data_IF_066696880037
#
_entry.id   IF_066696880037
#
_cell.length_a   1.000
_cell.length_b   1.000
_cell.length_c   1.000
_cell.angle_alpha   90.00
_cell.angle_beta   90.00
_cell.angle_gamma   90.00
#
_symmetry.space_group_name_H-M   'P 1'
#
loop_
_entity.id
_entity.type
_entity.pdbx_description
1 polymer ?
#
# COMPACT_ATOMS: atom_id res chain seq x y z
N UNK A 1 -33.65 -48.53 46.41
CA UNK A 1 -32.80 -48.50 47.27
C UNK A 1 -32.05 -47.67 47.83
N UNK A 2 -32.92 -47.10 49.26
CA UNK A 2 -33.01 -45.43 50.08
C UNK A 2 -32.12 -45.98 51.06
N UNK A 3 -31.79 -44.76 51.81
CA UNK A 3 -31.07 -44.31 53.06
C UNK A 3 -31.06 -42.87 53.49
N UNK A 4 -32.05 -42.05 53.95
CA UNK A 4 -31.84 -42.19 55.45
C UNK A 4 -30.85 -41.71 56.43
N UNK A 5 -30.70 -40.70 57.49
CA UNK A 5 -32.25 -39.57 58.17
C UNK A 5 -31.66 -38.44 58.38
N UNK A 6 -32.01 -37.51 58.89
CA UNK A 6 -31.95 -36.14 59.43
C UNK A 6 -31.91 -36.74 61.29
N UNK A 7 -31.18 -36.74 62.28
CA UNK A 7 -31.13 -36.64 63.63
C UNK A 7 -31.48 -35.38 64.35
N UNK A 8 -32.38 -34.93 65.05
CA UNK A 8 -32.42 -33.89 65.57
C UNK A 8 -32.31 -33.96 67.15
N UNK A 9 -32.01 -32.60 68.08
CA UNK A 9 -32.36 -32.47 69.21
C UNK A 9 -32.93 -31.27 69.92
N UNK A 10 -33.24 -31.46 70.74
CA UNK A 10 -34.64 -30.24 71.16
C UNK A 10 -33.25 -29.82 72.60
N UNK A 11 -33.61 -28.57 72.64
CA UNK A 11 -33.47 -28.04 74.17
C UNK A 11 -32.50 -26.83 74.64
N UNK A 12 -33.25 -25.63 74.86
CA UNK A 12 -32.79 -25.53 76.51
C UNK A 12 -33.16 -23.84 76.34
N UNK A 13 -34.56 -23.36 76.94
CA UNK A 13 -34.55 -22.16 77.60
C UNK A 13 -33.72 -21.94 79.02
N UNK A 14 -33.43 -21.08 78.99
CA UNK A 14 -32.64 -20.28 80.51
C UNK A 14 -32.44 -19.01 80.35
N UNK A 15 -33.34 -18.00 81.23
CA UNK A 15 -32.75 -17.31 81.96
C UNK A 15 -32.34 -15.60 81.68
N UNK A 16 -33.17 -14.63 81.65
CA UNK A 16 -32.56 -13.55 81.38
C UNK A 16 -30.95 -12.99 82.20
N UNK A 17 -30.41 -12.05 81.49
CA UNK A 17 -30.00 -11.17 82.10
C UNK A 17 -29.23 -10.06 80.92
N UNK A 18 -30.02 -8.44 81.71
CA UNK A 18 -29.39 -7.44 81.10
C UNK A 18 -28.40 -6.69 81.21
N UNK A 19 -27.29 -6.78 80.40
CA UNK A 19 -25.67 -6.11 80.22
C UNK A 19 -26.42 -5.05 79.15
N UNK A 20 -25.83 -3.67 79.66
CA UNK A 20 -25.64 -2.36 79.38
C UNK A 20 -24.47 -2.26 78.63
N UNK A 21 -24.23 -2.32 77.60
CA UNK A 21 -22.80 -2.35 76.76
C UNK A 21 -22.69 -1.02 75.58
N UNK A 22 -22.70 0.27 76.55
CA UNK A 22 -22.06 1.25 75.93
C UNK A 22 -20.98 1.17 74.69
N UNK A 23 -21.02 1.39 73.86
CA UNK A 23 -20.30 0.76 72.65
C UNK A 23 -20.46 2.10 71.47
N UNK A 24 -19.71 2.80 71.10
CA UNK A 24 -19.16 3.75 70.58
C UNK A 24 -19.79 3.40 68.72
N UNK A 25 -20.23 4.80 68.39
CA UNK A 25 -20.15 5.01 66.84
C UNK A 25 -19.18 5.07 66.56
N UNK A 26 -18.82 4.46 65.41
CA UNK A 26 -17.32 5.31 64.71
C UNK A 26 -17.82 5.97 64.05
N UNK A 27 -17.51 7.73 64.19
CA UNK A 27 -17.20 8.29 62.55
C UNK A 27 -16.58 7.87 61.71
N UNK A 28 -17.08 7.83 60.52
CA UNK A 28 -16.13 7.61 59.37
C UNK A 28 -16.73 8.07 57.91
N UNK A 29 -17.64 9.41 57.65
CA UNK A 29 -18.24 10.02 56.93
C UNK A 29 -17.42 10.76 56.02
N UNK A 30 -16.13 11.37 56.54
CA UNK A 30 -15.13 12.50 56.25
C UNK A 30 -14.14 11.84 55.50
N UNK A 31 -13.72 10.46 55.57
CA UNK A 31 -12.65 10.12 54.83
C UNK A 31 -13.09 9.15 53.24
N UNK A 32 -14.57 8.66 53.51
CA UNK A 32 -15.05 8.77 52.22
C UNK A 32 -15.04 9.68 51.27
N UNK A 33 -15.90 10.60 51.61
CA UNK A 33 -15.68 11.84 50.96
C UNK A 33 -14.77 12.65 50.59
N UNK A 34 -13.44 12.78 51.00
CA UNK A 34 -12.18 12.86 50.76
C UNK A 34 -11.64 12.15 49.68
N UNK A 35 -11.69 10.65 49.42
CA UNK A 35 -11.22 9.76 48.63
C UNK A 35 -12.15 9.93 47.16
N UNK A 36 -13.61 9.92 47.38
CA UNK A 36 -14.33 10.70 46.53
C UNK A 36 -13.92 11.96 45.29
N UNK A 37 -13.40 13.14 46.28
CA UNK A 37 -13.35 13.73 45.89
C UNK A 37 -12.04 13.81 44.81
N UNK A 38 -11.04 13.16 45.90
CA UNK A 38 -9.69 13.34 44.96
C UNK A 38 -9.13 12.16 43.43
N UNK A 39 -10.25 11.02 43.62
CA UNK A 39 -10.58 10.34 42.72
C UNK A 39 -11.58 10.82 41.10
N UNK A 40 -12.14 12.42 41.88
CA UNK A 40 -12.91 13.12 40.67
C UNK A 40 -12.21 14.19 39.95
N UNK A 41 -10.99 14.65 41.13
CA UNK A 41 -10.18 15.86 40.22
C UNK A 41 -9.27 14.88 39.21
N UNK A 42 -8.82 13.22 39.57
CA UNK A 42 -7.93 13.15 38.91
C UNK A 42 -8.05 12.82 37.88
N UNK A 43 -9.39 12.22 37.63
CA UNK A 43 -10.20 11.86 36.24
C UNK A 43 -10.94 12.58 35.62
N UNK A 44 -10.92 14.31 35.86
CA UNK A 44 -11.06 15.10 35.37
C UNK A 44 -9.46 15.76 34.65
N UNK A 45 -8.88 15.75 35.15
CA UNK A 45 -6.86 16.01 35.39
C UNK A 45 -6.63 15.33 33.98
N UNK A 46 -7.11 13.94 34.05
CA UNK A 46 -6.66 12.95 33.19
C UNK A 46 -7.53 12.93 31.29
N UNK A 47 -9.32 13.07 31.78
CA UNK A 47 -9.81 14.07 30.98
C UNK A 47 -9.26 15.05 30.10
N UNK A 48 -8.81 15.99 30.43
CA UNK A 48 -8.24 17.36 30.41
C UNK A 48 -6.47 16.88 29.55
N UNK A 49 -5.74 16.42 29.77
CA UNK A 49 -4.54 15.78 29.17
C UNK A 49 -5.07 15.13 28.26
N UNK A 50 -6.02 14.32 28.09
CA UNK A 50 -6.36 13.16 26.82
C UNK A 50 -6.98 14.27 25.61
N UNK A 51 -8.07 15.30 26.10
CA UNK A 51 -8.14 16.11 24.71
C UNK A 51 -7.17 16.79 24.74
N UNK A 52 -6.29 17.16 25.24
CA UNK A 52 -4.90 18.27 25.14
C UNK A 52 -4.06 17.32 24.29
N UNK A 53 -3.84 16.12 24.15
CA UNK A 53 -3.16 15.09 23.47
C UNK A 53 -3.87 14.81 21.94
N UNK A 54 -5.02 14.61 22.20
CA UNK A 54 -6.23 14.49 20.69
C UNK A 54 -5.76 15.66 19.93
N UNK A 55 -6.00 17.15 20.68
CA UNK A 55 -5.81 18.07 19.82
C UNK A 55 -4.20 18.47 19.30
N UNK A 56 -3.17 17.89 20.01
CA UNK A 56 -2.12 17.96 19.18
C UNK A 56 -1.86 16.99 18.41
N UNK A 57 -2.40 15.29 18.29
CA UNK A 57 -2.55 14.49 17.13
C UNK A 57 -3.25 15.20 16.33
N UNK A 58 -4.39 15.64 16.12
CA UNK A 58 -5.46 16.60 15.00
C UNK A 58 -4.62 17.50 14.46
N UNK A 59 -3.66 18.81 14.82
CA UNK A 59 -2.95 19.78 14.84
C UNK A 59 -1.36 19.01 13.66
N UNK A 60 -1.26 17.71 14.06
CA UNK A 60 -0.23 16.72 13.49
C UNK A 60 -0.35 16.34 11.99
N UNK A 61 -2.19 15.99 11.86
CA UNK A 61 -2.71 15.52 10.97
C UNK A 61 -3.18 16.70 9.88
N UNK A 62 -2.45 17.61 9.84
CA UNK A 62 -2.52 18.77 8.62
C UNK A 62 -1.89 18.17 7.43
N UNK A 63 -2.66 17.92 6.21
CA UNK A 63 -1.88 17.50 5.61
C UNK A 63 -1.58 19.30 4.66
N UNK A 64 0.11 18.81 4.64
CA UNK A 64 0.40 20.11 3.79
C UNK A 64 -0.11 19.51 2.75
N UNK A 65 -0.93 20.57 2.17
CA UNK A 65 -1.04 20.76 0.75
C UNK A 65 0.09 20.73 -0.31
N UNK A 66 1.28 20.37 -0.23
CA UNK A 66 2.55 20.31 -1.15
C UNK A 66 2.26 21.62 -2.19
N UNK A 67 2.33 22.85 -2.28
CA UNK A 67 2.59 23.67 -3.65
C UNK A 67 2.71 22.56 -4.69
N UNK A 68 1.79 23.17 -5.89
CA UNK A 68 1.70 22.60 -7.12
C UNK A 68 3.01 22.90 -7.55
N UNK A 69 4.18 22.11 -7.89
CA UNK A 69 5.57 21.88 -8.12
C UNK A 69 4.97 23.49 -9.74
N UNK A 70 6.14 24.16 -9.37
CA UNK A 70 5.71 25.03 -10.82
C UNK A 70 6.40 24.31 -11.68
N UNK A 71 6.22 24.72 -13.14
CA UNK A 71 6.83 24.31 -14.75
C UNK A 71 7.87 24.50 -14.59
N UNK A 72 8.75 23.38 -14.80
CA UNK A 72 10.12 23.56 -14.89
C UNK A 72 10.37 23.63 -16.79
N UNK A 73 11.04 24.44 -17.33
CA UNK A 73 11.54 24.43 -18.56
C UNK A 73 12.84 23.42 -18.48
N UNK A 74 13.01 22.50 -19.67
CA UNK A 74 14.16 21.83 -19.22
C UNK A 74 15.09 22.16 -19.79
N UNK A 75 15.11 22.98 -21.18
CA UNK A 75 15.49 24.18 -22.19
C UNK A 75 16.52 24.49 -21.22
N UNK A 76 15.75 25.57 -20.17
CA UNK A 76 16.19 26.59 -19.55
C UNK A 76 17.06 26.33 -18.34
N UNK A 77 16.61 24.99 -17.42
CA UNK A 77 16.80 25.26 -15.99
C UNK A 77 16.88 23.15 -16.22
N UNK A 78 17.83 22.52 -16.71
CA UNK A 78 18.29 21.08 -16.94
C UNK A 78 18.85 20.29 -16.08
N UNK A 79 19.54 21.13 -14.68
CA UNK A 79 19.44 20.70 -13.18
C UNK A 79 18.58 20.52 -12.75
N UNK A 80 17.29 21.28 -12.23
CA UNK A 80 16.25 21.48 -11.91
C UNK A 80 15.41 20.36 -12.37
N UNK A 81 15.04 20.52 -13.53
CA UNK A 81 14.54 19.56 -14.44
C UNK A 81 14.89 18.41 -14.31
N UNK A 82 16.35 17.73 -13.87
CA UNK A 82 16.94 16.51 -13.85
C UNK A 82 16.62 16.05 -12.69
N UNK A 83 16.71 16.77 -11.18
CA UNK A 83 16.38 16.77 -9.93
C UNK A 83 14.95 16.47 -9.55
N UNK A 84 14.08 17.06 -10.22
CA UNK A 84 12.31 16.51 -9.79
C UNK A 84 12.04 15.23 -11.07
N UNK A 85 12.93 15.29 -12.20
CA UNK A 85 12.38 14.45 -13.52
C UNK A 85 13.36 12.87 -12.68
N UNK A 86 14.38 13.20 -12.04
CA UNK A 86 14.92 11.60 -11.59
C UNK A 86 14.54 10.92 -10.75
N UNK A 87 13.30 11.25 -10.27
CA UNK A 87 12.10 10.19 -9.29
C UNK A 87 10.86 10.05 -10.05
N UNK A 88 10.53 11.02 -11.37
CA UNK A 88 9.34 10.41 -12.49
C UNK A 88 9.58 10.42 -13.35
N UNK A 89 10.75 10.84 -14.53
CA UNK A 89 11.26 10.58 -15.40
C UNK A 89 11.76 9.02 -15.84
N UNK A 90 12.16 8.52 -14.38
CA UNK A 90 12.87 7.13 -14.54
C UNK A 90 11.71 5.63 -14.68
N UNK A 91 10.59 6.85 -14.43
CA UNK A 91 9.39 5.55 -14.43
C UNK A 91 8.27 5.96 -15.63
N UNK A 92 8.46 7.30 -16.44
CA UNK A 92 7.96 7.65 -17.54
C UNK A 92 7.62 7.01 -18.97
N UNK A 93 6.95 5.55 -18.56
CA UNK A 93 6.38 4.43 -19.88
C UNK A 93 5.82 4.83 -21.03
N UNK A 94 5.58 5.99 -20.90
CA UNK A 94 3.83 6.63 -21.99
C UNK A 94 4.44 6.85 -23.35
N UNK A 95 5.79 5.84 -24.36
CA UNK A 95 5.72 6.97 -25.61
C UNK A 95 4.69 5.46 -26.36
N UNK A 96 4.53 5.65 -27.40
CA UNK A 96 4.32 4.12 -29.03
C UNK A 96 5.52 3.30 -28.96
N UNK A 97 5.05 2.57 -28.45
CA UNK A 97 5.94 1.18 -28.89
C UNK A 97 7.31 1.25 -27.66
N UNK A 98 7.69 2.11 -26.43
CA UNK A 98 9.08 2.39 -25.65
C UNK A 98 9.76 1.56 -26.52
N UNK A 99 10.45 2.68 -27.79
CA UNK A 99 11.28 1.71 -28.29
C UNK A 99 12.99 1.36 -27.49
N UNK A 100 13.23 2.59 -26.69
CA UNK A 100 14.41 2.21 -25.67
C UNK A 100 13.96 2.50 -24.24
N UNK A 101 14.29 1.90 -23.52
CA UNK A 101 14.10 2.56 -22.05
C UNK A 101 15.72 2.15 -20.95
N UNK A 102 15.13 2.79 -20.02
CA UNK A 102 16.85 1.81 -18.92
C UNK A 102 16.23 1.13 -18.01
N UNK A 103 17.07 0.11 -17.56
CA UNK A 103 16.43 -0.65 -16.77
C UNK A 103 17.51 -1.25 -15.99
N UNK A 104 17.55 -1.36 -14.69
CA UNK A 104 19.00 -1.77 -13.90
C UNK A 104 20.50 -1.48 -14.33
N UNK A 105 21.03 -0.09 -14.85
CA UNK A 105 21.95 0.42 -15.80
C UNK A 105 22.09 -0.55 -16.96
N UNK A 106 21.34 -0.87 -17.35
CA UNK A 106 21.39 -1.38 -18.79
C UNK A 106 20.26 -0.46 -19.78
N UNK A 107 20.82 -0.04 -20.66
CA UNK A 107 19.27 -0.03 -21.94
C UNK A 107 18.99 -0.97 -23.08
N UNK A 108 17.64 -1.02 -22.44
CA UNK A 108 16.86 -2.27 -23.26
C UNK A 108 16.12 -1.28 -24.61
N UNK A 109 16.29 -1.90 -25.68
CA UNK A 109 15.95 -1.30 -26.79
C UNK A 109 14.59 -2.74 -28.17
N UNK A 110 14.03 -2.30 -28.74
CA UNK A 110 12.77 -3.11 -29.23
C UNK A 110 13.82 -3.11 -30.70
N UNK A 111 14.22 -3.81 -31.21
CA UNK A 111 14.90 -4.16 -32.91
C UNK A 111 13.39 -4.16 -33.62
N UNK A 112 14.12 -4.49 -35.07
CA UNK A 112 13.24 -4.13 -36.09
C UNK A 112 12.13 -4.97 -36.13
N UNK A 113 12.86 -6.19 -35.74
CA UNK A 113 12.02 -7.36 -35.72
C UNK A 113 10.89 -7.73 -34.28
N UNK A 114 10.99 -6.79 -33.51
CA UNK A 114 10.10 -6.36 -32.26
C UNK A 114 11.09 -7.57 -31.38
N UNK A 115 12.49 -7.72 -31.46
CA UNK A 115 12.96 -8.47 -30.59
C UNK A 115 13.41 -7.42 -29.26
N UNK A 116 13.70 -7.75 -28.07
CA UNK A 116 14.27 -7.28 -27.23
C UNK A 116 15.97 -7.41 -27.35
N UNK A 117 16.51 -5.91 -26.52
CA UNK A 117 18.19 -6.34 -26.62
C UNK A 117 18.14 -5.33 -25.66
N UNK A 118 19.56 -5.98 -25.19
CA UNK A 118 20.27 -5.15 -24.42
C UNK A 118 21.48 -4.41 -25.19
N UNK A 119 21.65 -2.97 -24.73
CA UNK A 119 22.70 -2.65 -24.98
C UNK A 119 23.71 -2.42 -24.01
N UNK A 120 24.98 -2.64 -24.12
CA UNK A 120 25.63 -3.15 -23.28
C UNK A 120 26.98 -1.63 -23.59
N UNK A 121 27.34 -1.06 -22.23
CA UNK A 121 28.55 -0.28 -22.14
C UNK A 121 29.72 -0.33 -21.27
N UNK A 122 30.81 0.13 -21.46
CA UNK A 122 31.33 0.74 -23.11
C UNK A 122 31.66 -0.47 -23.79
N UNK A 123 31.07 -0.18 -25.16
CA UNK A 123 31.62 -1.29 -26.13
C UNK A 123 30.35 -1.50 -27.58
N UNK A 124 28.74 -1.05 -27.21
CA UNK A 124 28.11 -0.89 -28.11
C UNK A 124 27.70 -2.24 -28.54
N UNK A 125 28.01 -3.05 -27.64
CA UNK A 125 27.21 -4.71 -27.67
C UNK A 125 25.77 -4.67 -27.58
N UNK A 126 25.24 -5.61 -28.70
CA UNK A 126 23.54 -5.99 -28.49
C UNK A 126 23.86 -7.61 -27.86
N UNK A 127 22.70 -7.69 -26.67
CA UNK A 127 22.67 -8.79 -26.88
C UNK A 127 21.30 -9.22 -26.52
N UNK A 128 20.80 -10.55 -27.24
CA UNK A 128 19.73 -10.66 -27.58
C UNK A 128 18.89 -11.31 -25.51
N UNK A 129 17.77 -10.07 -25.15
CA UNK A 129 17.13 -10.76 -24.44
C UNK A 129 15.85 -11.76 -23.70
N UNK A 130 15.15 -11.69 -24.79
CA UNK A 130 14.43 -12.87 -25.15
C UNK A 130 14.28 -13.44 -26.33
N UNK A 131 13.63 -15.13 -25.95
CA UNK A 131 13.65 -15.68 -27.24
C UNK A 131 12.28 -15.48 -28.43
N UNK A 132 11.15 -14.30 -27.66
CA UNK A 132 10.46 -13.86 -27.70
C UNK A 132 10.39 -12.80 -28.43
N UNK A 133 9.49 -12.12 -30.02
CA UNK A 133 9.19 -10.86 -30.17
C UNK A 133 8.51 -10.67 -28.77
N UNK A 134 8.92 -9.34 -28.47
CA UNK A 134 8.04 -8.22 -27.56
C UNK A 134 8.37 -6.29 -27.76
N UNK A 135 7.19 -6.43 -27.49
CA UNK A 135 6.92 -4.53 -27.50
C UNK A 135 6.52 -4.21 -26.03
N UNK A 136 5.94 -2.38 -25.95
CA UNK A 136 5.19 -1.83 -25.09
C UNK A 136 6.07 -2.08 -23.56
N UNK A 137 7.19 -1.96 -23.69
CA UNK A 137 8.24 -2.16 -22.60
C UNK A 137 7.95 -1.20 -21.17
N UNK A 138 7.67 -1.76 -20.08
CA UNK A 138 7.62 -0.81 -19.13
C UNK A 138 8.75 -1.55 -18.29
N UNK A 139 9.40 -0.64 -17.12
CA UNK A 139 10.05 -1.34 -16.12
C UNK A 139 9.77 -0.90 -14.88
N UNK A 140 10.27 -1.54 -13.90
CA UNK A 140 9.95 -1.41 -12.24
C UNK A 140 11.37 -1.90 -11.78
N UNK A 141 12.09 -1.42 -10.97
CA UNK A 141 13.15 -1.84 -10.17
C UNK A 141 14.14 -2.64 -10.69
N UNK A 142 14.03 -4.10 -11.09
CA UNK A 142 14.80 -4.99 -11.73
C UNK A 142 13.83 -5.52 -12.92
N UNK A 143 12.68 -6.00 -12.82
CA UNK A 143 12.05 -6.05 -14.03
C UNK A 143 11.51 -5.08 -15.19
N UNK A 144 11.56 -6.36 -16.05
CA UNK A 144 11.18 -5.87 -17.46
C UNK A 144 9.71 -6.38 -17.61
N UNK A 145 9.00 -5.39 -17.86
CA UNK A 145 7.43 -6.19 -18.51
C UNK A 145 7.43 -5.73 -19.90
N UNK A 146 6.73 -6.73 -20.56
CA UNK A 146 6.22 -6.35 -22.19
C UNK A 146 5.39 -7.39 -22.41
N UNK A 147 4.94 -6.64 -23.62
CA UNK A 147 4.03 -7.41 -24.44
C UNK A 147 5.09 -8.39 -25.81
N UNK A 148 4.57 -10.01 -25.18
CA UNK A 148 4.99 -10.74 -25.84
C UNK A 148 4.33 -11.38 -26.59
N UNK A 149 4.40 -11.07 -28.01
CA UNK A 149 3.89 -12.16 -29.49
C UNK A 149 4.01 -13.52 -28.83
N UNK A 150 3.13 -14.15 -29.48
CA UNK A 150 2.74 -15.50 -29.55
C UNK A 150 2.04 -15.86 -30.55
N UNK A 151 1.88 -16.69 -31.38
CA UNK A 151 0.39 -17.22 -32.44
C UNK A 151 -0.38 -16.71 -32.90
N UNK A 152 -1.18 -15.62 -32.90
CA UNK A 152 -2.03 -14.77 -33.18
C UNK A 152 -2.37 -14.33 -31.91
N UNK A 153 -1.59 -13.59 -31.24
CA UNK A 153 -1.92 -12.99 -30.13
C UNK A 153 -0.29 -12.33 -29.15
N UNK A 154 -1.13 -11.10 -27.70
CA UNK A 154 -0.08 -10.92 -27.39
C UNK A 154 -0.51 -11.08 -25.69
N UNK A 155 0.87 -11.47 -25.17
CA UNK A 155 0.84 -11.75 -23.55
C UNK A 155 1.52 -10.66 -22.80
N UNK A 156 0.68 -10.21 -21.51
CA UNK A 156 2.27 -9.29 -20.82
C UNK A 156 2.95 -10.42 -20.27
N UNK A 157 4.15 -10.02 -20.13
CA UNK A 157 5.63 -10.94 -19.58
C UNK A 157 6.29 -10.17 -19.15
N UNK A 158 6.81 -10.46 -18.07
CA UNK A 158 7.92 -10.05 -16.83
C UNK A 158 9.22 -10.66 -17.53
N UNK A 159 10.54 -10.21 -17.53
CA UNK A 159 11.95 -11.09 -17.32
C UNK A 159 12.57 -10.14 -16.52
N UNK A 160 13.72 -10.65 -16.11
CA UNK A 160 14.95 -10.10 -15.44
C UNK A 160 15.88 -9.49 -16.67
N UNK A 161 16.32 -8.14 -16.57
CA UNK A 161 17.44 -7.86 -17.22
C UNK A 161 18.33 -8.46 -17.57
N UNK A 162 18.92 -9.42 -17.34
CA UNK A 162 19.67 -10.89 -17.82
C UNK A 162 19.40 -11.78 -18.49
N UNK A 163 17.84 -12.00 -18.41
CA UNK A 163 16.98 -12.66 -19.42
C UNK A 163 16.33 -13.78 -18.47
N UNK A 164 16.79 -13.74 -17.61
CA UNK A 164 16.32 -15.05 -16.58
C UNK A 164 15.11 -14.26 -15.94
N UNK A 165 14.20 -15.50 -15.83
CA UNK A 165 13.09 -15.28 -15.19
C UNK A 165 11.99 -14.72 -15.97
N UNK A 166 11.94 -15.26 -17.56
CA UNK A 166 10.87 -14.63 -18.45
C UNK A 166 9.72 -15.64 -18.56
N UNK A 167 8.82 -15.02 -17.44
CA UNK A 167 7.37 -15.51 -17.73
C UNK A 167 6.06 -14.56 -17.57
N UNK A 168 4.73 -15.42 -18.20
CA UNK A 168 3.63 -14.94 -18.61
C UNK A 168 2.90 -14.69 -17.18
N UNK A 169 2.73 -13.38 -17.08
CA UNK A 169 2.15 -13.11 -16.03
C UNK A 169 0.62 -12.73 -16.81
N UNK A 170 0.26 -11.73 -17.50
CA UNK A 170 -1.29 -12.50 -18.15
C UNK A 170 -1.78 -12.69 -19.03
N UNK A 171 -2.69 -12.96 -19.72
CA UNK A 171 -3.19 -13.62 -20.77
C UNK A 171 -3.73 -12.49 -21.86
N UNK A 172 -3.50 -10.91 -21.08
CA UNK A 172 -4.32 -9.84 -21.70
C UNK A 172 -3.35 -9.27 -22.51
N UNK A 173 -4.08 -9.34 -23.84
CA UNK A 173 -3.32 -8.39 -25.00
C UNK A 173 -4.22 -6.97 -24.58
N UNK A 174 -2.62 -6.33 -24.69
CA UNK A 174 -2.39 -4.45 -24.73
C UNK A 174 -1.97 -3.95 -25.29
N UNK A 175 -2.43 -2.18 -25.55
CA UNK A 175 -1.96 -1.69 -26.32
C UNK A 175 -1.09 -0.68 -26.18
N UNK A 176 -0.96 -0.34 -24.77
CA UNK A 176 0.04 0.41 -23.53
C UNK A 176 0.57 -0.60 -22.20
N UNK A 177 1.61 -0.04 -22.06
CA UNK A 177 1.77 -0.85 -20.40
C UNK A 177 2.51 0.29 -19.89
N UNK A 178 2.47 0.43 -18.62
CA UNK A 178 3.26 1.05 -17.82
C UNK A 178 3.35 0.78 -16.32
N UNK A 179 4.12 0.78 -15.62
CA UNK A 179 4.89 -0.01 -14.10
C UNK A 179 4.79 1.31 -13.46
N UNK A 180 4.52 0.99 -12.51
CA UNK A 180 4.54 1.85 -11.08
C UNK A 180 5.45 0.57 -10.09
N UNK A 181 5.63 1.32 -9.01
CA UNK A 181 6.13 0.51 -7.51
C UNK A 181 5.53 -0.64 -6.90
N UNK A 182 4.11 -0.48 -7.69
CA UNK A 182 2.51 -1.89 -6.50
C UNK A 182 2.38 -2.36 -8.33
N UNK A 183 1.95 -1.34 -9.37
CA UNK A 183 1.13 -2.25 -10.30
C UNK A 183 1.46 -1.78 -11.26
N UNK A 184 0.81 -2.79 -12.24
CA UNK A 184 0.92 -2.43 -13.68
C UNK A 184 -0.39 -2.01 -14.57
N UNK A 185 0.20 -0.88 -14.96
CA UNK A 185 -1.36 -0.53 -15.73
C UNK A 185 -1.37 -0.80 -17.61
N UNK A 186 -2.15 -0.91 -17.99
CA UNK A 186 -2.42 -1.48 -19.30
C UNK A 186 -3.80 -0.47 -19.96
N UNK A 187 -4.05 -0.27 -21.68
CA UNK A 187 -4.55 0.09 -22.24
C UNK A 187 -4.99 -1.47 -23.31
N UNK A 188 -6.37 -2.23 -22.72
CA UNK A 188 -6.43 -3.42 -23.21
C UNK A 188 -6.85 -3.25 -24.97
N UNK A 189 -6.05 -3.98 -26.20
CA UNK A 189 -5.80 -3.88 -27.20
C UNK A 189 -7.79 -3.88 -27.94
N UNK A 190 -8.37 -4.93 -27.18
CA UNK A 190 -9.92 -5.27 -27.89
C UNK A 190 -10.56 -3.77 -27.39
N UNK A 191 -11.28 -3.82 -25.78
CA UNK A 191 -12.07 -3.50 -25.20
C UNK A 191 -11.65 -1.32 -25.17
N UNK A 192 -10.34 -1.46 -25.57
CA UNK A 192 -9.70 0.29 -24.96
C UNK A 192 -9.79 0.66 -23.91
N UNK A 193 -9.92 -0.67 -22.51
CA UNK A 193 -10.40 -0.15 -21.17
C UNK A 193 -8.71 0.25 -20.74
N UNK A 194 -8.85 1.53 -19.49
CA UNK A 194 -7.85 0.83 -18.67
C UNK A 194 -8.16 0.33 -18.03
N UNK A 195 -6.94 -0.90 -17.38
CA UNK A 195 -6.94 -1.81 -16.19
C UNK A 195 -5.50 -1.46 -15.34
N UNK A 196 -5.62 -1.67 -14.22
CA UNK A 196 -4.35 -2.28 -13.39
C UNK A 196 -4.55 -3.26 -12.87
N UNK A 197 -3.30 -4.01 -12.34
CA UNK A 197 -2.85 -5.63 -11.67
C UNK A 197 -1.63 -5.28 -11.30
N UNK A 198 -1.24 -6.32 -10.75
CA UNK A 198 -0.06 -6.52 -9.84
C UNK A 198 0.77 -6.81 -11.00
N UNK A 199 2.26 -6.60 -10.43
CA UNK A 199 3.68 -7.31 -11.26
C UNK A 199 3.88 -8.89 -11.61
N UNK A 200 2.83 -9.73 -10.81
CA UNK A 200 2.56 -11.26 -11.14
C UNK A 200 1.29 -11.37 -12.15
N UNK A 201 0.84 -10.39 -12.46
CA UNK A 201 -0.60 -10.34 -12.99
C UNK A 201 -2.05 -10.80 -12.16
N UNK A 202 -1.82 -10.80 -11.12
CA UNK A 202 -3.15 -11.10 -10.27
C UNK A 202 -3.94 -9.34 -9.83
N UNK A 203 -5.05 -9.46 -9.05
CA UNK A 203 -5.24 -8.28 -8.95
C UNK A 203 -6.24 -7.24 -9.48
N UNK A 204 -6.69 -7.49 -11.01
CA UNK A 204 -6.69 -6.74 -11.77
C UNK A 204 -7.84 -6.13 -11.48
N UNK A 205 -8.18 -4.63 -11.75
CA UNK A 205 -9.02 -3.90 -12.00
C UNK A 205 -9.53 -3.30 -12.77
N UNK A 206 -10.69 -2.56 -13.29
CA UNK A 206 -10.66 -1.68 -14.43
C UNK A 206 -10.75 -0.76 -14.01
N UNK A 207 -10.08 0.12 -14.11
CA UNK A 207 -9.78 1.84 -13.73
C UNK A 207 -11.10 2.84 -15.16
N UNK A 208 -11.07 2.56 -15.72
CA UNK A 208 -11.70 3.28 -17.44
C UNK A 208 -12.37 2.36 -18.46
N UNK A 209 -13.58 1.99 -18.14
CA UNK A 209 -14.60 1.31 -19.05
C UNK A 209 -14.64 1.93 -20.33
N UNK A 210 -14.67 3.02 -20.82
CA UNK A 210 -14.79 3.64 -21.91
C UNK A 210 -13.39 3.36 -22.77
N UNK A 211 -13.65 3.44 -24.44
CA UNK A 211 -12.27 3.43 -25.28
C UNK A 211 -10.98 4.59 -24.99
N UNK A 212 -9.93 4.13 -23.90
CA UNK A 212 -8.86 5.13 -23.84
C UNK A 212 -7.70 4.96 -25.36
N UNK A 213 -7.57 5.80 -26.33
CA UNK A 213 -6.78 5.77 -27.18
C UNK A 213 -5.28 6.73 -27.10
N UNK A 214 -4.55 6.87 -27.82
CA UNK A 214 -3.32 7.72 -27.94
C UNK A 214 -3.71 9.06 -27.82
N UNK A 215 -3.29 10.09 -27.22
CA UNK A 215 -3.50 11.38 -27.76
C UNK A 215 -2.64 11.31 -28.93
N UNK A 216 -2.85 11.72 -30.09
CA UNK A 216 -2.17 11.99 -31.36
C UNK A 216 -2.10 13.54 -31.45
N UNK A 217 -0.65 14.18 -30.98
CA UNK A 217 -0.78 15.60 -31.62
C UNK A 217 -0.60 15.36 -32.99
N UNK A 218 -1.72 15.98 -33.79
CA UNK A 218 -1.54 16.71 -35.12
C UNK A 218 -0.86 17.96 -35.45
#
# INVERSE_FOLDING_TARGET
>A
MPERRPSGRRGAAAGKVRLKTMGLQPQSSHLTAIAAWIGRTSRRSMLMLFCLLSLIFVASCQEQIAARPGTIDAGQQPEAYAGQAGELARNGNLHQGNFVIYCSSSWLVTARDSQIARLEQPGNTVSWLTGLKGSRLASHDRWLFYSGATAGSSTVRKVMPDGSNDVRISRASCQYLIADSQHLYAILNDSGQVVRFNHDGTGQQILFEGRATEMIYT
#
